data_IF_055313705770
#
_entry.id   IF_055313705770
#
_cell.length_a   1.000
_cell.length_b   1.000
_cell.length_c   1.000
_cell.angle_alpha   90.00
_cell.angle_beta   90.00
_cell.angle_gamma   90.00
#
_symmetry.space_group_name_H-M   'P 1'
#
loop_
_entity.id
_entity.type
_entity.pdbx_description
1 polymer ?
#
# COMPACT_ATOMS: atom_id res chain seq x y z
N UNK A 1 -8.19 -2.24 -12.34
CA UNK A 1 -7.32 -3.04 -11.91
C UNK A 1 -6.23 -3.06 -12.18
N UNK A 2 -5.52 -2.91 -13.39
CA UNK A 2 -4.04 -3.37 -14.36
C UNK A 2 -2.83 -2.02 -12.97
N UNK A 3 -3.69 -1.00 -13.00
CA UNK A 3 -2.72 0.17 -11.89
C UNK A 3 -2.91 0.22 -10.66
N UNK A 4 -4.35 -0.15 -10.14
CA UNK A 4 -4.24 -0.73 -8.73
C UNK A 4 -3.11 -1.67 -8.17
N UNK A 5 -2.78 -2.64 -9.01
CA UNK A 5 -1.46 -3.70 -9.00
C UNK A 5 0.21 -2.95 -8.90
N UNK A 6 0.17 -2.00 -10.09
CA UNK A 6 1.05 -1.33 -10.00
C UNK A 6 1.23 -0.48 -9.44
N UNK A 7 0.85 0.30 -8.48
CA UNK A 7 0.70 1.21 -7.34
C UNK A 7 1.22 0.59 -6.42
N UNK A 8 0.46 -1.20 -5.97
CA UNK A 8 1.10 -1.80 -5.45
C UNK A 8 2.37 -1.75 -4.79
N UNK A 9 2.97 -2.57 -6.37
CA UNK A 9 4.02 -2.75 -6.50
C UNK A 9 5.03 -1.74 -6.15
N UNK A 10 4.77 -0.37 -6.92
CA UNK A 10 5.87 0.37 -6.58
C UNK A 10 5.89 0.88 -5.06
N UNK A 11 5.24 0.36 -3.97
CA UNK A 11 5.05 0.77 -2.98
C UNK A 11 5.94 -0.13 -2.00
N UNK A 12 5.76 -1.13 -2.59
CA UNK A 12 7.04 -2.01 -2.18
C UNK A 12 8.18 -1.83 -2.61
N UNK A 13 8.32 -1.63 -3.97
CA UNK A 13 9.72 -1.42 -4.99
C UNK A 13 10.49 -0.52 -4.37
N UNK A 14 9.69 0.46 -4.45
CA UNK A 14 9.92 1.54 -4.73
C UNK A 14 9.95 2.90 -3.14
N UNK A 15 11.12 2.89 -1.90
CA UNK A 15 10.78 3.45 -1.06
C UNK A 15 10.48 5.15 -1.16
N UNK A 16 11.11 5.33 -2.15
CA UNK A 16 10.41 7.17 -2.16
C UNK A 16 9.01 7.26 -2.33
N UNK A 17 8.63 6.34 -3.53
CA UNK A 17 7.01 6.46 -3.83
C UNK A 17 6.64 6.24 -2.50
N UNK A 18 6.90 5.34 -1.66
CA UNK A 18 6.02 4.70 -0.60
C UNK A 18 6.34 6.31 0.41
N UNK A 19 7.20 6.63 0.25
CA UNK A 19 7.39 8.14 1.20
C UNK A 19 6.14 9.20 0.60
N UNK A 20 5.85 9.22 -0.68
CA UNK A 20 5.26 10.15 -1.08
C UNK A 20 3.75 10.10 -0.85
N UNK A 21 3.63 8.40 -1.19
CA UNK A 21 2.14 7.80 -1.22
C UNK A 21 1.79 8.19 0.11
N UNK A 22 2.39 7.45 1.07
CA UNK A 22 1.48 7.57 2.72
C UNK A 22 1.69 9.33 3.07
N UNK A 23 2.23 10.17 2.40
CA UNK A 23 2.26 11.33 2.88
C UNK A 23 0.87 12.29 2.00
N UNK A 24 0.74 11.72 0.40
CA UNK A 24 -0.47 12.02 -0.37
C UNK A 24 -0.63 11.21 -1.31
N UNK A 25 -1.40 10.08 -1.16
CA UNK A 25 -2.03 9.57 -2.20
C UNK A 25 -2.44 9.53 -3.38
N UNK A 26 -3.08 10.62 -3.35
CA UNK A 26 -3.63 11.26 -5.00
C UNK A 26 -3.08 12.06 -5.56
N UNK A 27 -1.51 12.69 -4.91
CA UNK A 27 -0.57 13.30 -5.87
C UNK A 27 0.45 12.24 -6.04
N UNK A 28 0.96 10.98 -5.45
CA UNK A 28 1.76 10.23 -5.88
C UNK A 28 1.81 9.41 -6.62
N UNK A 29 0.20 9.07 -7.17
CA UNK A 29 -0.38 8.15 -7.87
C UNK A 29 -0.35 8.87 -9.14
N UNK A 30 -0.84 10.49 -9.06
CA UNK A 30 -1.07 11.17 -10.40
C UNK A 30 0.61 11.52 -10.75
N UNK A 31 1.98 11.63 -10.01
CA UNK A 31 2.96 11.82 -10.00
C UNK A 31 3.37 10.74 -11.36
N UNK A 32 2.93 9.73 -10.78
CA UNK A 32 3.20 8.59 -11.54
C UNK A 32 2.61 7.85 -12.75
N UNK A 33 2.04 8.90 -13.30
CA UNK A 33 1.27 8.60 -14.35
C UNK A 33 -0.31 7.82 -14.31
N UNK A 34 -0.80 7.58 -12.99
CA UNK A 34 -1.18 6.46 -12.66
C UNK A 34 -2.95 6.84 -12.49
N UNK A 35 -3.46 6.12 -13.05
CA UNK A 35 -4.83 6.63 -12.74
C UNK A 35 -6.17 5.87 -12.72
N UNK A 36 -6.38 5.73 -11.29
CA UNK A 36 -7.34 4.78 -10.12
C UNK A 36 -8.65 5.56 -10.21
N UNK A 37 -9.71 4.73 -10.42
CA UNK A 37 -11.09 5.06 -10.00
C UNK A 37 -11.32 5.10 -8.66
N UNK A 38 -12.14 5.84 -8.36
CA UNK A 38 -12.89 6.26 -6.78
C UNK A 38 -12.85 5.26 -5.95
N UNK A 39 -13.03 3.76 -6.08
CA UNK A 39 -12.76 3.01 -5.54
C UNK A 39 -11.47 2.54 -5.30
N UNK A 40 -10.68 2.80 -6.52
CA UNK A 40 -9.21 1.66 -6.14
C UNK A 40 -8.35 3.22 -5.14
N UNK A 41 -8.70 4.22 -5.29
CA UNK A 41 -7.85 5.12 -4.37
C UNK A 41 -9.10 5.26 -2.95
N UNK A 42 -9.66 4.31 -3.15
CA UNK A 42 -10.27 4.62 -1.74
C UNK A 42 -9.48 3.11 -0.97
N UNK A 43 -9.31 2.06 -1.42
CA UNK A 43 -9.10 1.32 -1.26
C UNK A 43 -7.02 1.34 -1.13
N UNK A 44 -6.25 1.88 -1.59
CA UNK A 44 -5.17 2.69 -1.50
C UNK A 44 -5.37 3.74 -0.22
N UNK A 45 -5.54 4.58 0.16
CA UNK A 45 -5.98 4.94 1.29
C UNK A 45 -6.42 4.48 2.06
N UNK A 46 -7.40 2.98 2.24
CA UNK A 46 -7.04 2.30 3.66
C UNK A 46 -5.56 1.44 3.47
N UNK A 47 -4.96 1.55 2.49
CA UNK A 47 -3.98 0.24 2.42
C UNK A 47 -2.81 1.57 2.44
N UNK A 48 -2.40 2.56 2.64
CA UNK A 48 -1.43 3.39 2.82
C UNK A 48 -1.05 3.54 4.59
N UNK A 49 -2.18 3.41 5.57
CA UNK A 49 -1.68 2.91 6.72
C UNK A 49 -0.85 1.77 7.56
N UNK A 50 -0.96 0.77 6.69
CA UNK A 50 -0.78 -0.24 6.58
C UNK A 50 0.96 -0.65 6.27
N UNK A 51 1.02 0.12 4.72
CA UNK A 51 2.29 0.59 3.77
C UNK A 51 3.01 1.68 4.32
N UNK A 52 2.69 2.30 5.40
CA UNK A 52 3.02 3.48 6.19
C UNK A 52 3.87 2.63 7.75
N UNK A 53 3.57 1.41 7.66
CA UNK A 53 4.88 0.58 9.10
C UNK A 53 5.52 0.18 8.33
N UNK A 54 6.80 0.47 9.00
CA UNK A 54 8.63 0.38 8.65
C UNK A 54 8.25 -1.28 7.72
N UNK A 55 9.10 -1.83 6.79
CA UNK A 55 8.49 -3.11 6.13
C UNK A 55 8.77 -4.05 7.07
N UNK A 56 9.57 -4.09 7.96
CA UNK A 56 9.74 -5.00 9.09
C UNK A 56 8.52 -5.17 10.18
N UNK A 57 7.84 -4.11 9.79
CA UNK A 57 6.34 -4.10 10.72
C UNK A 57 5.28 -4.70 9.94
N UNK A 58 5.46 -4.42 8.62
CA UNK A 58 4.15 -5.23 7.73
C UNK A 58 4.16 -6.78 7.85
N UNK A 59 5.30 -7.09 8.14
CA UNK A 59 5.74 -8.14 7.40
C UNK A 59 5.55 -9.29 9.00
N UNK A 60 5.46 -8.36 9.83
CA UNK A 60 5.35 -8.63 11.85
C UNK A 60 3.71 -8.58 11.58
N UNK A 61 3.58 -7.94 10.93
CA UNK A 61 1.34 -7.47 11.10
C UNK A 61 1.15 -8.98 10.09
N UNK A 62 1.71 -9.44 9.23
CA UNK A 62 1.21 -10.42 8.13
C UNK A 62 1.39 -11.91 8.65
N UNK A 63 2.35 -12.03 9.47
CA UNK A 63 2.84 -13.20 10.22
C UNK A 63 1.88 -13.52 11.43
N UNK A 64 1.72 -11.79 12.34
CA UNK A 64 0.83 -11.94 13.44
C UNK A 64 -0.54 -12.91 13.45
N UNK A 65 -0.99 -12.23 11.65
CA UNK A 65 -2.68 -12.38 11.46
C UNK A 65 -2.36 -14.11 11.29
N UNK A 66 -1.78 -14.43 10.47
CA UNK A 66 -1.48 -15.48 10.15
C UNK A 66 -1.03 -16.92 11.26
N UNK A 67 -1.24 -16.26 12.13
CA UNK A 67 -0.72 -17.36 13.33
C UNK A 67 -2.24 -16.75 14.49
N UNK A 68 -2.83 -15.83 14.21
CA UNK A 68 -3.87 -16.21 14.99
C UNK A 68 -5.02 -16.86 14.03
N UNK A 69 -5.08 -17.54 12.87
CA UNK A 69 -5.69 -17.94 12.38
C UNK A 69 -5.56 -19.51 12.50
N UNK A 70 -4.69 -19.78 12.95
CA UNK A 70 -4.26 -21.46 12.98
C UNK A 70 -4.49 -22.03 14.39
N UNK A 71 -5.06 -21.27 15.08
CA UNK A 71 -5.69 -21.60 16.86
C UNK A 71 -6.70 -21.36 17.00
N UNK A 72 -8.01 -21.38 15.99
CA UNK A 72 -9.39 -21.04 16.19
C UNK A 72 -10.33 -22.34 15.82
#
# INVERSE_FOLDING_TARGET
MKDLQRVVHLAVTDPDFRAKLVEDPKVAIASSGLRLGADELAAISELCHLIALPAGALVATVLASNLRGKWG
#
